data_IF_241904563219
#
_entry.id   IF_241904563219
#
_cell.length_a   1.000
_cell.length_b   1.000
_cell.length_c   1.000
_cell.angle_alpha   90.00
_cell.angle_beta   90.00
_cell.angle_gamma   90.00
#
_symmetry.space_group_name_H-M   'P 1'
#
loop_
_entity.id
_entity.type
_entity.pdbx_description
1 polymer ?
#
# COMPACT_ATOMS: atom_id res chain seq x y z
N UNK A 1 0.32 -7.75 6.54
CA UNK A 1 1.59 -6.80 6.17
C UNK A 1 2.24 -6.54 7.26
N UNK A 2 3.53 -6.40 7.71
CA UNK A 2 4.09 -5.52 8.08
C UNK A 2 4.42 -4.35 8.63
N UNK A 3 3.59 -3.95 10.13
CA UNK A 3 3.59 -2.33 10.05
C UNK A 3 4.70 -1.67 9.98
N UNK A 4 5.66 -1.81 9.76
CA UNK A 4 7.10 -1.40 9.48
C UNK A 4 7.07 -0.75 8.12
N UNK A 5 6.52 -1.40 6.85
CA UNK A 5 6.24 -0.90 5.83
C UNK A 5 5.45 0.50 5.93
N UNK A 6 4.23 -0.02 6.44
CA UNK A 6 3.02 1.08 6.56
C UNK A 6 3.31 2.77 6.97
N UNK A 7 4.19 2.25 7.73
CA UNK A 7 5.38 3.28 8.82
C UNK A 7 6.09 4.15 7.61
N UNK A 8 7.01 3.42 6.83
CA UNK A 8 7.72 3.57 5.61
C UNK A 8 6.94 4.92 4.74
N UNK A 9 6.46 4.37 4.03
CA UNK A 9 4.92 4.84 3.55
C UNK A 9 4.29 6.26 3.84
N UNK A 10 4.01 6.29 5.16
CA UNK A 10 3.74 8.03 5.81
C UNK A 10 4.71 8.51 5.82
N UNK A 11 6.42 7.92 6.13
CA UNK A 11 7.06 8.90 6.47
C UNK A 11 7.49 10.12 5.08
N UNK A 12 7.45 8.76 3.70
CA UNK A 12 7.44 8.87 2.54
C UNK A 12 7.00 10.14 1.82
N UNK A 13 5.37 9.69 2.13
CA UNK A 13 4.00 11.00 2.05
C UNK A 13 4.29 12.18 2.91
N UNK A 14 5.10 12.50 3.75
CA UNK A 14 5.23 13.74 4.23
C UNK A 14 6.22 14.10 3.60
N UNK A 15 7.06 13.78 2.86
CA UNK A 15 7.69 14.56 2.18
C UNK A 15 7.53 15.59 0.51
N UNK A 16 6.12 15.30 0.53
CA UNK A 16 5.06 16.13 -0.40
C UNK A 16 4.60 17.28 0.52
N UNK A 17 4.56 17.55 1.25
CA UNK A 17 4.01 18.57 1.85
C UNK A 17 4.01 20.07 2.16
N UNK A 18 2.79 20.60 1.72
CA UNK A 18 2.91 21.84 0.96
C UNK A 18 3.18 21.93 -0.51
N UNK A 19 3.82 20.53 -1.33
CA UNK A 19 4.00 21.09 -2.76
C UNK A 19 2.82 20.32 -3.42
N UNK A 20 1.99 19.29 -2.70
CA UNK A 20 1.19 18.73 -3.59
C UNK A 20 -0.24 18.96 -3.88
N UNK A 21 -0.73 19.89 -3.26
CA UNK A 21 -1.90 20.88 -3.21
C UNK A 21 -2.33 21.21 -4.61
N UNK A 22 -3.31 20.98 -5.17
CA UNK A 22 -4.71 20.33 -4.13
C UNK A 22 -4.79 19.12 -3.84
N UNK A 23 -3.90 17.68 -4.75
CA UNK A 23 -3.61 16.81 -4.30
C UNK A 23 -3.39 16.19 -2.39
N UNK A 24 -3.55 14.78 -2.43
CA UNK A 24 -3.37 14.42 -1.00
C UNK A 24 -1.26 14.15 -0.95
N UNK A 25 -1.13 14.26 -0.05
CA UNK A 25 0.23 13.75 -0.16
C UNK A 25 -0.05 12.33 -0.14
N UNK A 26 0.93 11.47 -0.74
CA UNK A 26 1.08 10.21 -0.91
C UNK A 26 2.46 9.59 -1.01
N UNK A 27 2.66 8.06 -0.53
CA UNK A 27 3.99 7.61 -0.08
C UNK A 27 3.92 5.98 -0.78
N UNK A 28 4.77 5.34 -1.01
CA UNK A 28 4.48 4.09 -1.88
C UNK A 28 6.19 3.42 -1.60
N UNK A 29 5.45 2.13 -1.24
CA UNK A 29 7.01 1.20 -0.90
C UNK A 29 6.41 -0.33 -1.29
N UNK A 30 7.58 -1.16 -2.20
CA UNK A 30 7.31 -1.93 -2.97
C UNK A 30 8.61 -2.78 -1.87
N UNK A 31 7.28 -3.98 -2.10
CA UNK A 31 8.50 -4.97 -0.72
C UNK A 31 7.93 -6.32 -1.67
N UNK A 32 9.59 -7.21 -1.39
CA UNK A 32 10.01 -8.50 -1.91
C UNK A 32 10.60 -9.02 -1.32
N UNK A 33 10.45 -10.33 -0.60
CA UNK A 33 10.68 -11.67 0.16
C UNK A 33 11.34 -10.62 1.39
N UNK A 34 10.41 -9.71 1.82
CA UNK A 34 10.37 -9.09 3.21
C UNK A 34 11.48 -8.15 3.35
N UNK A 35 11.99 -7.58 2.31
CA UNK A 35 12.79 -6.54 2.10
C UNK A 35 12.20 -5.49 0.82
N UNK A 36 12.13 -4.09 1.25
CA UNK A 36 11.95 -3.05 0.28
C UNK A 36 12.93 -2.86 -0.67
N UNK A 37 12.06 -3.45 -1.94
CA UNK A 37 13.13 -3.08 -3.19
C UNK A 37 13.11 -1.64 -4.36
N UNK A 38 11.78 -1.13 -3.93
CA UNK A 38 11.30 0.58 -4.24
C UNK A 38 10.68 1.36 -3.30
N UNK A 39 10.70 2.56 -3.15
CA UNK A 39 9.90 3.91 -2.76
C UNK A 39 9.86 4.87 -3.70
N UNK A 40 8.51 5.10 -3.39
CA UNK A 40 8.31 6.47 -4.12
C UNK A 40 6.98 7.52 -3.50
N UNK A 41 7.12 8.67 -3.49
CA UNK A 41 5.85 9.43 -2.91
C UNK A 41 5.52 10.72 -4.13
N UNK A 42 4.41 11.04 -3.66
CA UNK A 42 3.88 12.50 -4.89
C UNK A 42 5.29 13.50 -4.15
N UNK A 43 5.76 13.84 -5.20
CA UNK A 43 6.77 15.12 -5.06
C UNK A 43 5.89 16.64 -5.37
N UNK A 44 5.53 17.05 -6.53
CA UNK A 44 4.34 17.82 -6.52
C UNK A 44 3.71 17.75 -7.75
N UNK A 45 2.50 18.84 -7.23
CA UNK A 45 1.51 18.69 -8.13
C UNK A 45 1.13 18.97 -9.84
N UNK A 46 0.72 17.71 -10.51
CA UNK A 46 1.08 17.03 -12.08
C UNK A 46 2.25 16.64 -12.07
N UNK A 47 2.65 16.02 -11.42
CA UNK A 47 4.08 15.07 -11.35
C UNK A 47 3.49 13.48 -11.16
N UNK A 48 4.21 12.95 -11.75
CA UNK A 48 4.10 11.04 -11.00
C UNK A 48 3.61 10.95 -9.58
N UNK A 49 2.66 9.78 -9.46
CA UNK A 49 2.17 9.51 -8.20
C UNK A 49 3.37 8.51 -7.68
N UNK A 50 2.75 8.44 -6.23
CA UNK A 50 3.88 7.94 -5.46
C UNK A 50 4.11 6.23 -5.88
N UNK A 51 3.17 5.62 -6.58
CA UNK A 51 3.28 4.21 -7.17
C UNK A 51 4.07 4.31 -8.09
N UNK A 52 4.40 5.05 -9.28
CA UNK A 52 5.20 5.41 -10.39
C UNK A 52 6.70 5.54 -10.18
N UNK A 53 6.64 6.19 -9.14
CA UNK A 53 7.86 6.53 -8.59
C UNK A 53 8.76 5.61 -7.80
N UNK A 54 7.44 5.18 -7.18
CA UNK A 54 8.02 3.51 -6.63
C UNK A 54 8.65 2.78 -7.04
N UNK A 55 7.85 2.14 -8.30
CA UNK A 55 8.19 1.32 -9.56
C UNK A 55 9.30 1.84 -10.32
N UNK A 56 9.40 3.45 -10.62
CA UNK A 56 10.87 4.00 -11.24
C UNK A 56 12.01 3.72 -10.35
N UNK A 57 12.08 3.50 -9.03
CA UNK A 57 12.90 3.45 -7.69
C UNK A 57 13.30 2.09 -7.72
N UNK A 58 12.57 0.90 -8.19
CA UNK A 58 12.92 -0.80 -7.84
C UNK A 58 14.19 -1.08 -8.65
N UNK A 59 14.99 -1.53 -7.55
CA UNK A 59 16.76 -2.06 -7.69
C UNK A 59 16.42 -4.09 -8.33
N UNK A 60 14.88 -4.42 -8.18
CA UNK A 60 14.87 -5.47 -9.06
C UNK A 60 13.54 -5.43 -9.48
N UNK A 61 13.77 -6.91 -10.06
CA UNK A 61 12.34 -7.25 -11.00
C UNK A 61 10.84 -7.08 -9.75
N UNK A 62 10.08 -6.04 -9.73
CA UNK A 62 8.63 -5.96 -9.11
C UNK A 62 7.79 -7.22 -9.56
N UNK A 63 7.68 -8.33 -10.30
CA UNK A 63 6.81 -9.31 -10.49
C UNK A 63 7.26 -10.33 -8.65
N UNK A 64 5.82 -10.75 -8.44
CA UNK A 64 5.40 -10.99 -7.04
C UNK A 64 5.83 -10.32 -5.91
N UNK A 65 5.92 -9.07 -5.99
CA UNK A 65 6.08 -8.12 -4.79
C UNK A 65 4.48 -7.93 -4.35
N UNK A 66 4.55 -7.34 -2.79
CA UNK A 66 3.75 -6.58 -2.48
C UNK A 66 3.78 -4.81 -2.33
N UNK A 67 2.83 -4.47 -2.69
CA UNK A 67 2.65 -2.61 -2.90
C UNK A 67 2.04 -2.04 -1.60
N UNK A 68 2.89 -0.99 -0.61
CA UNK A 68 2.38 -0.50 0.60
C UNK A 68 2.08 1.22 -0.07
N UNK A 69 0.55 1.65 0.02
CA UNK A 69 0.43 2.92 -0.46
C UNK A 69 -0.10 3.36 1.29
N UNK A 70 0.12 4.79 1.64
CA UNK A 70 0.16 5.25 3.01
C UNK A 70 -1.46 6.24 2.69
N UNK A 71 -1.93 6.58 1.52
CA UNK A 71 -3.29 7.10 1.84
C UNK A 71 -4.37 6.61 2.28
N UNK A 72 -4.57 5.28 2.35
CA UNK A 72 -5.89 4.52 3.10
C UNK A 72 -5.18 4.45 4.65
N UNK A 73 -3.99 4.57 4.85
CA UNK A 73 -3.64 4.89 6.43
C UNK A 73 -4.01 6.06 7.01
N UNK A 74 -3.65 6.92 6.09
CA UNK A 74 -4.30 8.20 6.73
C UNK A 74 -6.11 8.79 6.84
N UNK A 75 -6.53 8.23 5.45
CA UNK A 75 -7.94 7.99 6.03
C UNK A 75 -8.20 6.90 7.52
N UNK A 76 -7.79 6.05 7.29
CA UNK A 76 -7.90 5.49 8.95
C UNK A 76 -7.70 5.84 9.80
N UNK A 77 -6.41 6.42 10.36
CA UNK A 77 -6.66 7.53 11.11
C UNK A 77 -6.95 8.84 11.37
N UNK A 78 -7.19 9.34 10.17
CA UNK A 78 -8.39 10.92 10.48
C UNK A 78 -10.46 10.04 10.65
N UNK A 79 -10.74 9.06 10.57
CA UNK A 79 -11.64 8.22 10.61
C UNK A 79 -11.89 7.87 11.55
N UNK A 80 -10.50 7.09 12.26
CA UNK A 80 -10.66 5.98 13.57
C UNK A 80 -10.77 4.76 12.63
N UNK A 81 -11.34 4.48 11.54
CA UNK A 81 -11.82 3.49 11.00
C UNK A 81 -10.50 2.83 10.10
N UNK A 82 -10.27 1.21 10.67
CA UNK A 82 -9.77 0.71 9.57
C UNK A 82 -10.24 0.30 8.57
N UNK A 83 -8.94 0.95 7.60
CA UNK A 83 -9.26 1.19 5.93
C UNK A 83 -8.35 0.13 5.44
N UNK A 84 -9.25 -0.78 5.08
CA UNK A 84 -7.92 -1.59 4.27
C UNK A 84 -8.23 -1.57 2.42
N UNK A 85 -7.00 -2.29 1.91
CA UNK A 85 -7.65 -2.72 0.58
C UNK A 85 -7.44 -3.55 -0.25
N UNK A 86 -8.93 -3.97 -0.80
CA UNK A 86 -9.23 -5.27 -1.26
C UNK A 86 -9.50 -5.80 -2.37
N UNK A 87 -8.92 -5.20 -3.67
CA UNK A 87 -8.79 -5.02 -4.63
C UNK A 87 -7.95 -6.21 -5.76
N UNK A 88 -8.85 -6.86 -6.66
CA UNK A 88 -8.12 -8.49 -7.08
C UNK A 88 -7.74 -7.22 -8.57
N UNK A 89 -6.85 -7.32 -8.63
CA UNK A 89 -5.54 -6.60 -10.33
C UNK A 89 -5.51 -8.04 -10.83
N UNK A 90 -6.57 -8.85 -12.41
CA UNK A 90 -6.17 -9.90 -12.50
C UNK A 90 -6.19 -9.51 -14.18
N UNK A 91 -5.59 -10.38 -14.74
CA UNK A 91 -5.57 -10.59 -16.27
C UNK A 91 -6.77 -11.48 -16.83
N UNK A 92 -7.17 -12.55 -16.38
CA UNK A 92 -8.26 -13.60 -16.88
C UNK A 92 -8.92 -13.72 -15.89
N UNK A 93 -10.22 -14.49 -16.27
CA UNK A 93 -11.14 -14.91 -14.90
C UNK A 93 -10.12 -16.05 -14.34
N UNK A 94 -9.67 -17.20 -14.39
CA UNK A 94 -9.05 -18.11 -13.86
C UNK A 94 -8.02 -17.55 -12.89
N UNK A 95 -7.17 -16.20 -12.96
CA UNK A 95 -6.39 -15.94 -11.54
C UNK A 95 -7.81 -15.20 -10.74
N UNK A 96 -8.31 -14.47 -11.05
CA UNK A 96 -9.63 -14.09 -10.44
C UNK A 96 -10.32 -15.06 -9.90
N UNK A 97 -10.30 -16.22 -9.83
CA UNK A 97 -11.07 -17.10 -8.88
C UNK A 97 -9.73 -17.48 -7.88
N UNK A 98 -8.80 -18.04 -8.67
CA UNK A 98 -7.42 -18.11 -7.73
C UNK A 98 -7.47 -17.49 -6.58
N UNK A 99 -7.10 -16.50 -6.65
CA UNK A 99 -6.98 -15.03 -5.89
C UNK A 99 -8.23 -14.65 -4.93
N UNK A 100 -9.65 -14.33 -5.41
CA UNK A 100 -10.71 -15.19 -4.90
C UNK A 100 -11.17 -15.74 -3.47
N UNK A 101 -10.34 -17.09 -4.11
CA UNK A 101 -10.14 -18.16 -3.24
C UNK A 101 -10.43 -19.51 -3.56
N UNK A 102 -9.04 -19.94 -4.16
CA UNK A 102 -8.79 -21.31 -3.93
C UNK A 102 -7.86 -21.80 -3.61
N UNK A 103 -6.92 -22.78 -4.30
CA UNK A 103 -5.40 -23.36 -3.47
C UNK A 103 -4.70 -22.48 -3.05
N UNK A 104 -4.17 -21.46 -3.61
CA UNK A 104 -3.49 -20.39 -3.60
C UNK A 104 -3.61 -19.06 -2.80
N UNK A 105 -4.63 -18.81 -1.37
CA UNK A 105 -4.79 -17.98 -0.98
C UNK A 105 -6.12 -17.36 -1.37
N UNK A 106 -6.69 -16.68 0.19
CA UNK A 106 -7.65 -16.16 -0.21
C UNK A 106 -7.31 -14.58 -0.06
N UNK A 107 -6.91 -13.76 -1.14
CA UNK A 107 -6.90 -12.23 -0.90
C UNK A 107 -7.98 -11.68 0.17
N UNK A 108 -8.77 -11.94 -0.35
CA UNK A 108 -10.18 -11.19 0.35
C UNK A 108 -9.72 -11.25 2.62
N UNK A 109 -9.48 -12.90 2.30
CA UNK A 109 -9.04 -13.35 3.77
C UNK A 109 -7.92 -12.25 4.62
N UNK A 110 -6.73 -12.20 3.54
CA UNK A 110 -5.82 -11.98 4.13
C UNK A 110 -5.65 -9.86 3.92
N UNK A 111 -6.81 -9.26 2.71
CA UNK A 111 -7.42 -7.93 3.13
C UNK A 111 -8.02 -8.05 4.98
N UNK A 112 -9.38 -8.81 4.97
CA UNK A 112 -9.81 -8.90 6.25
C UNK A 112 -8.80 -9.11 7.42
N UNK A 113 -8.06 -10.29 7.48
CA UNK A 113 -6.99 -10.03 8.69
C UNK A 113 -6.32 -9.05 8.83
N UNK A 114 -5.57 -8.75 7.82
CA UNK A 114 -4.90 -6.65 7.83
C UNK A 114 -6.00 -5.93 8.67
N UNK A 115 -7.20 -5.57 8.14
CA UNK A 115 -8.04 -4.62 8.67
C UNK A 115 -8.20 -4.92 10.28
N UNK A 116 -7.90 -6.46 10.65
CA UNK A 116 -8.22 -6.37 12.15
C UNK A 116 -7.30 -6.36 12.51
N UNK A 117 -5.81 -6.73 12.45
CA UNK A 117 -4.67 -6.29 12.72
C UNK A 117 -4.24 -5.00 13.24
N UNK A 118 -5.00 -3.89 11.65
CA UNK A 118 -5.09 -2.53 12.37
C UNK A 118 -6.03 -2.04 12.71
N UNK A 119 -7.03 -2.64 13.38
CA UNK A 119 -8.07 -2.15 14.34
C UNK A 119 -7.39 -2.33 15.68
N UNK A 120 -6.77 -3.32 16.22
CA UNK A 120 -5.70 -3.67 17.38
C UNK A 120 -5.01 -2.51 17.38
N UNK A 121 -4.11 -2.24 16.32
CA UNK A 121 -2.95 -1.42 16.49
C UNK A 121 -3.99 -0.07 17.27
N UNK A 122 -4.67 0.32 16.44
CA UNK A 122 -5.32 1.27 16.87
C UNK A 122 -6.00 1.86 17.80
N UNK A 123 -6.08 0.11 18.52
CA UNK A 123 -6.79 0.42 20.01
C UNK A 123 -5.15 0.28 21.04
N UNK A 124 -4.14 0.33 20.80
CA UNK A 124 -2.80 0.23 21.60
C UNK A 124 -2.18 1.50 20.82
N UNK A 125 -2.75 2.52 20.27
CA UNK A 125 -2.03 3.90 20.09
C UNK A 125 -2.78 4.91 20.90
#
# INVERSE_FOLDING_TARGET
MDIKYMKRALELAEKGAGFVNPNPMVGCVIVKNGSIIGEGYHKYFGQNHAEVEALNSVVENPENSTICIDNIAKVSLDTEVPVIFGVLTTDTIEQAIERAGTKAGNKGHEAALTAIEMANLIKEL
#
